data_IF_581451031465
#
_entry.id   IF_581451031465
#
_cell.length_a   1.000
_cell.length_b   1.000
_cell.length_c   1.000
_cell.angle_alpha   90.00
_cell.angle_beta   90.00
_cell.angle_gamma   90.00
#
_symmetry.space_group_name_H-M   'P 1'
#
loop_
_entity.id
_entity.type
_entity.pdbx_description
1 polymer ?
#
# COMPACT_ATOMS: atom_id res chain seq x y z
N UNK A 1 18.43 -12.65 -4.98
CA UNK A 1 17.54 -11.69 -5.19
C UNK A 1 16.15 -11.87 -4.46
N UNK A 2 15.87 -10.87 -4.27
CA UNK A 2 14.43 -11.01 -3.73
C UNK A 2 13.27 -10.62 -4.27
N UNK A 3 12.50 -11.54 -4.85
CA UNK A 3 11.66 -11.11 -5.96
C UNK A 3 10.36 -11.00 -5.09
N UNK A 4 9.70 -9.68 -4.86
CA UNK A 4 8.48 -9.55 -3.85
C UNK A 4 7.69 -9.24 -5.36
N UNK A 5 6.22 -9.57 -5.23
CA UNK A 5 4.98 -9.60 -5.69
C UNK A 5 4.61 -8.34 -5.56
N UNK A 6 4.64 -7.36 -6.30
CA UNK A 6 3.78 -5.95 -6.03
C UNK A 6 2.52 -5.78 -6.56
N UNK A 7 2.25 -6.99 -7.42
CA UNK A 7 0.68 -6.88 -8.46
C UNK A 7 -0.59 -6.57 -7.31
N UNK A 8 -0.31 -6.86 -5.96
CA UNK A 8 -1.52 -6.31 -4.82
C UNK A 8 -1.40 -5.08 -4.59
N UNK A 9 -0.02 -4.59 -4.55
CA UNK A 9 0.05 -2.94 -4.09
C UNK A 9 -0.18 -2.08 -5.50
N UNK A 10 -0.03 -2.83 -6.32
CA UNK A 10 -0.52 -1.94 -7.97
C UNK A 10 -1.79 -2.01 -7.92
N UNK A 11 -2.55 -2.87 -7.54
CA UNK A 11 -4.02 -2.80 -7.92
C UNK A 11 -4.31 -1.80 -6.46
N UNK A 12 -3.91 -2.21 -5.37
CA UNK A 12 -4.59 -0.86 -4.28
C UNK A 12 -4.42 0.10 -4.79
N UNK A 13 -3.42 0.70 -5.35
CA UNK A 13 -3.11 1.98 -5.68
C UNK A 13 -3.90 2.44 -7.15
N UNK A 14 -4.30 1.95 -7.69
CA UNK A 14 -5.39 1.89 -8.97
C UNK A 14 -6.79 2.01 -8.66
N UNK A 15 -6.64 1.43 -7.02
CA UNK A 15 -8.25 1.88 -6.89
C UNK A 15 -8.12 3.02 -5.92
N UNK A 16 -7.21 3.12 -5.19
CA UNK A 16 -6.97 4.43 -4.61
C UNK A 16 -7.23 5.89 -5.22
N UNK A 17 -6.62 5.62 -6.63
CA UNK A 17 -6.46 6.78 -7.56
C UNK A 17 -7.97 7.09 -8.15
N UNK A 18 -8.97 6.10 -8.37
CA UNK A 18 -9.80 6.07 -8.57
C UNK A 18 -10.67 6.51 -7.69
N UNK A 19 -10.55 6.13 -6.50
CA UNK A 19 -11.29 6.98 -5.59
C UNK A 19 -10.98 8.25 -5.49
N UNK A 20 -9.89 8.94 -5.21
CA UNK A 20 -9.62 10.40 -5.11
C UNK A 20 -10.11 11.01 -6.71
N UNK A 21 -10.38 10.36 -7.35
CA UNK A 21 -10.97 11.09 -8.99
C UNK A 21 -12.15 11.04 -8.65
N UNK A 22 -12.95 10.14 -7.96
CA UNK A 22 -14.52 10.37 -7.61
C UNK A 22 -14.90 11.30 -6.20
N UNK A 23 -14.05 11.10 -5.66
CA UNK A 23 -13.85 12.54 -4.65
C UNK A 23 -13.94 13.85 -4.87
N UNK A 24 -12.78 14.00 -6.00
CA UNK A 24 -12.63 15.32 -6.46
C UNK A 24 -14.30 15.76 -7.77
N UNK A 25 -14.56 14.97 -7.82
CA UNK A 25 -15.72 15.02 -8.44
C UNK A 25 -16.42 15.71 -8.08
N UNK A 26 -17.13 14.77 -6.53
CA UNK A 26 -18.15 15.66 -5.75
C UNK A 26 -17.39 15.02 -4.05
N UNK A 27 -16.87 16.37 -3.59
CA UNK A 27 -16.03 16.28 -2.25
C UNK A 27 -17.52 16.30 -1.27
N UNK A 28 -18.69 16.61 -1.42
CA UNK A 28 -19.61 16.35 -0.42
C UNK A 28 -20.48 15.38 -0.10
N UNK A 29 -19.91 14.44 -0.94
CA UNK A 29 -20.68 12.84 -0.75
C UNK A 29 -20.05 12.34 0.26
N UNK A 30 -20.14 11.94 0.96
CA UNK A 30 -20.00 11.13 2.54
C UNK A 30 -19.71 9.81 1.76
N UNK A 31 -20.55 8.93 1.42
CA UNK A 31 -20.04 7.69 0.89
C UNK A 31 -18.73 7.78 0.23
N UNK A 32 -18.76 8.37 -0.49
CA UNK A 32 -17.51 8.51 -1.46
C UNK A 32 -15.85 8.69 -0.81
N UNK A 33 -16.47 9.61 0.23
CA UNK A 33 -15.26 10.11 1.21
C UNK A 33 -14.74 8.67 1.93
N UNK A 34 -15.69 7.97 2.71
CA UNK A 34 -15.73 6.91 3.64
C UNK A 34 -14.72 5.80 2.59
N UNK A 35 -15.52 5.53 1.47
CA UNK A 35 -14.91 4.33 0.47
C UNK A 35 -13.27 4.89 0.34
N UNK A 36 -13.29 5.86 0.30
CA UNK A 36 -11.82 6.46 -0.26
C UNK A 36 -10.52 6.43 0.94
N UNK A 37 -11.41 6.43 2.11
CA UNK A 37 -10.65 5.99 3.90
C UNK A 37 -10.58 4.83 3.55
N UNK A 38 -11.07 4.21 3.08
CA UNK A 38 -11.54 2.48 3.39
C UNK A 38 -10.17 1.78 2.23
N UNK A 39 -9.86 2.76 1.11
CA UNK A 39 -9.49 2.32 0.14
C UNK A 39 -7.43 2.68 0.67
N UNK A 40 -7.88 3.73 1.26
CA UNK A 40 -6.51 4.04 1.76
C UNK A 40 -5.52 3.30 2.94
N UNK A 41 -6.69 3.03 3.59
CA UNK A 41 -6.40 2.01 4.62
C UNK A 41 -5.61 0.54 4.50
N UNK A 42 -6.50 0.09 3.33
CA UNK A 42 -6.37 -1.72 2.64
C UNK A 42 -5.28 -0.97 2.17
N UNK A 43 -4.71 0.09 1.27
CA UNK A 43 -3.05 0.37 0.67
C UNK A 43 -2.92 0.33 1.71
N UNK A 44 -2.47 1.08 2.81
CA UNK A 44 -1.52 1.27 3.68
C UNK A 44 -1.35 -0.69 4.61
N UNK A 45 -1.86 -0.87 4.50
CA UNK A 45 -2.01 -2.16 4.86
C UNK A 45 -1.07 -3.07 4.13
N UNK A 46 -1.30 -2.81 2.85
CA UNK A 46 -0.24 -3.78 1.64
C UNK A 46 0.86 -3.48 1.99
N UNK A 47 1.02 -1.91 1.87
CA UNK A 47 2.47 -1.33 1.72
C UNK A 47 3.01 -1.91 3.02
N UNK A 48 2.57 -1.46 4.62
CA UNK A 48 3.16 -2.15 5.12
C UNK A 48 3.60 -3.30 5.53
N UNK A 49 2.65 -4.60 4.94
CA UNK A 49 3.53 -5.92 5.05
C UNK A 49 4.39 -6.26 3.62
N UNK A 50 4.04 -5.58 3.09
CA UNK A 50 5.37 -5.67 1.67
C UNK A 50 6.71 -4.73 2.59
N UNK A 51 6.80 -3.81 2.85
CA UNK A 51 8.01 -3.59 3.68
C UNK A 51 8.15 -4.20 4.44
N UNK A 52 7.79 -4.66 5.58
CA UNK A 52 8.23 -5.45 6.65
C UNK A 52 9.25 -6.29 6.28
N UNK A 53 8.24 -7.26 5.04
CA UNK A 53 8.81 -8.88 4.51
C UNK A 53 10.44 -8.08 4.01
N UNK A 54 10.29 -6.60 3.36
CA UNK A 54 11.34 -6.23 2.82
C UNK A 54 12.16 -6.30 3.94
N UNK A 55 12.31 -5.42 4.29
CA UNK A 55 12.93 -4.92 6.02
C UNK A 55 13.90 -6.04 6.91
N UNK A 56 12.89 -7.11 6.96
CA UNK A 56 13.02 -8.52 7.71
C UNK A 56 14.27 -9.00 6.59
N UNK A 57 14.52 -9.34 5.24
CA UNK A 57 15.18 -9.57 4.93
C UNK A 57 16.12 -9.22 4.38
N UNK A 58 16.09 -8.35 4.14
CA UNK A 58 17.29 -6.85 4.45
C UNK A 58 17.91 -6.82 5.84
N UNK A 59 17.20 -6.61 6.79
CA UNK A 59 18.09 -6.51 8.43
C UNK A 59 19.09 -7.73 8.25
N UNK A 60 18.12 -9.24 8.05
CA UNK A 60 19.14 -10.64 7.84
C UNK A 60 20.07 -10.48 7.15
N UNK A 61 20.33 -10.01 6.30
CA UNK A 61 21.44 -9.67 5.54
C UNK A 61 22.56 -8.61 6.17
N UNK A 62 21.85 -7.55 6.23
CA UNK A 62 23.05 -6.86 7.22
C UNK A 62 23.76 -7.55 8.43
N UNK A 63 22.48 -7.91 9.34
CA UNK A 63 23.54 -8.87 10.34
C UNK A 63 24.50 -9.92 9.81
N UNK A 64 24.21 -10.59 8.95
CA UNK A 64 24.96 -11.49 8.68
C UNK A 64 26.29 -10.89 8.08
N UNK A 65 26.37 -9.53 7.42
CA UNK A 65 27.41 -9.03 6.83
C UNK A 65 28.27 -8.13 8.45
N UNK A 66 27.54 -7.83 9.34
CA UNK A 66 28.12 -7.42 10.57
C UNK A 66 28.92 -8.05 11.07
N UNK A 67 29.03 -9.20 11.15
CA UNK A 67 29.26 -10.71 12.17
C UNK A 67 30.65 -10.67 11.80
#
# INVERSE_FOLDING_TARGET
>A
MVDFDLTPLKKAILRLEEGLIRYQEDISDIQIRDGLVQRFEFTYEISHKILKRYLEKTSANLMNLMK
#
